data_IF_941303030268
#
_entry.id   IF_941303030268
#
_cell.length_a   1.000
_cell.length_b   1.000
_cell.length_c   1.000
_cell.angle_alpha   90.00
_cell.angle_beta   90.00
_cell.angle_gamma   90.00
#
_symmetry.space_group_name_H-M   'P 1'
#
loop_
_entity.id
_entity.type
_entity.pdbx_description
1 polymer ?
#
# COMPACT_ATOMS: atom_id res chain seq x y z
N UNK A 1 -17.59 9.20 2.91
CA UNK A 1 -16.61 8.72 3.98
C UNK A 1 -15.54 8.19 3.24
N UNK A 2 -14.49 8.47 3.60
CA UNK A 2 -12.75 8.08 3.35
C UNK A 2 -12.64 7.06 4.51
N UNK A 3 -12.04 5.79 4.18
CA UNK A 3 -11.32 5.26 5.21
C UNK A 3 -9.41 5.23 5.06
N UNK A 4 -8.87 5.54 5.81
CA UNK A 4 -7.26 5.99 5.42
C UNK A 4 -6.68 4.50 6.15
N UNK A 5 -6.45 3.77 5.56
CA UNK A 5 -5.28 2.69 6.16
C UNK A 5 -3.72 2.50 5.90
N UNK A 6 -3.00 2.92 7.38
CA UNK A 6 -1.71 2.74 6.86
C UNK A 6 -0.91 1.77 8.17
N UNK A 7 0.57 1.63 7.31
CA UNK A 7 0.93 0.35 8.25
C UNK A 7 2.40 -0.22 7.59
N UNK A 8 3.15 -0.85 7.88
CA UNK A 8 4.51 -1.27 7.10
C UNK A 8 4.01 -2.69 6.54
N UNK A 9 4.89 -2.91 5.67
CA UNK A 9 4.56 -4.22 4.78
C UNK A 9 4.48 -5.44 5.03
N UNK A 10 3.27 -6.20 4.95
CA UNK A 10 2.85 -7.60 5.53
C UNK A 10 1.80 -7.09 6.86
N UNK A 11 1.51 -6.40 7.11
CA UNK A 11 0.62 -6.08 8.09
C UNK A 11 -0.77 -6.12 8.19
N UNK A 12 -0.93 -7.03 6.97
CA UNK A 12 -2.36 -7.31 6.29
C UNK A 12 -3.15 -6.41 5.70
N UNK A 13 -2.77 -4.97 5.54
CA UNK A 13 -3.52 -3.91 5.34
C UNK A 13 -4.53 -4.35 3.73
N UNK A 14 -3.66 -4.86 2.60
CA UNK A 14 -4.81 -5.06 1.33
C UNK A 14 -5.61 -6.03 1.61
N UNK A 15 -5.91 -7.12 2.27
CA UNK A 15 -6.47 -8.28 3.15
C UNK A 15 -8.28 -7.46 3.59
N UNK A 16 -7.45 -6.69 4.52
CA UNK A 16 -8.68 -5.86 5.52
C UNK A 16 -8.92 -4.76 4.92
N UNK A 17 -8.39 -3.87 3.87
CA UNK A 17 -8.94 -2.75 3.55
C UNK A 17 -10.08 -3.51 2.29
N UNK A 18 -9.77 -4.58 1.86
CA UNK A 18 -10.43 -4.98 0.38
C UNK A 18 -12.11 -5.98 1.12
N UNK A 19 -11.70 -6.34 2.28
CA UNK A 19 -12.85 -6.81 2.84
C UNK A 19 -13.93 -5.48 3.68
N UNK A 20 -13.43 -4.65 3.91
CA UNK A 20 -14.02 -3.38 4.48
C UNK A 20 -14.82 -2.97 3.21
N UNK A 21 -14.19 -2.42 2.05
CA UNK A 21 -14.31 -1.69 1.09
C UNK A 21 -15.69 -3.06 0.18
N UNK A 22 -15.21 -4.11 0.26
CA UNK A 22 -16.65 -4.88 -0.03
C UNK A 22 -17.72 -4.99 0.54
N UNK A 23 -17.63 -5.12 1.97
CA UNK A 23 -18.92 -4.85 2.76
C UNK A 23 -19.27 -3.31 3.08
N UNK A 24 -18.76 -2.59 3.02
CA UNK A 24 -19.24 -1.11 2.70
C UNK A 24 -19.38 -0.67 1.18
N UNK A 25 -19.45 -1.47 0.23
CA UNK A 25 -19.53 -1.42 -1.34
C UNK A 25 -18.48 0.28 -1.34
N UNK A 26 -17.45 0.30 -0.82
CA UNK A 26 -16.50 1.31 -1.45
C UNK A 26 -15.57 0.90 -2.21
N UNK A 27 -15.17 1.66 -3.28
CA UNK A 27 -14.09 1.55 -3.54
C UNK A 27 -12.65 0.86 -2.84
N UNK A 28 -11.86 -0.38 -3.20
CA UNK A 28 -10.54 -0.22 -2.89
C UNK A 28 -9.42 0.18 -3.38
N UNK A 29 -8.78 1.41 -2.99
CA UNK A 29 -7.51 1.41 -3.77
C UNK A 29 -6.09 1.06 -2.93
N UNK A 30 -5.23 0.34 -3.46
CA UNK A 30 -3.78 0.25 -3.44
C UNK A 30 -2.93 1.05 -3.72
N UNK A 31 -2.31 1.92 -2.98
CA UNK A 31 -1.63 3.11 -3.75
C UNK A 31 -0.27 2.56 -3.54
N UNK A 32 0.08 1.71 -2.76
CA UNK A 32 1.51 0.81 -3.10
C UNK A 32 1.60 -0.25 -4.83
N UNK A 33 0.79 -0.43 -5.50
CA UNK A 33 0.28 -1.01 -6.66
C UNK A 33 0.05 0.17 -7.42
N UNK A 34 -0.09 1.75 -7.62
CA UNK A 34 0.14 2.87 -8.05
C UNK A 34 1.68 3.19 -8.15
N UNK A 35 2.63 2.95 -7.16
CA UNK A 35 4.07 2.80 -7.36
C UNK A 35 4.60 1.83 -7.88
N UNK A 36 4.20 0.68 -7.33
CA UNK A 36 4.73 -0.36 -8.15
C UNK A 36 4.34 -0.17 -10.14
N UNK A 37 3.15 0.06 -10.68
CA UNK A 37 3.34 0.63 -11.71
C UNK A 37 3.73 1.16 -12.77
N UNK A 38 3.93 2.82 -11.82
CA UNK A 38 4.80 3.76 -12.14
C UNK A 38 6.36 3.00 -12.60
N UNK A 39 6.86 2.65 -11.34
CA UNK A 39 8.07 1.54 -11.32
C UNK A 39 8.32 0.36 -12.67
N UNK A 40 6.84 -0.20 -12.63
CA UNK A 40 6.85 -1.19 -14.05
C UNK A 40 7.12 -0.68 -15.33
N UNK A 41 6.77 0.55 -15.29
CA UNK A 41 6.18 1.17 -16.72
C UNK A 41 7.23 2.20 -17.08
N UNK A 42 8.20 2.84 -16.07
CA UNK A 42 9.27 3.34 -16.17
C UNK A 42 10.54 2.25 -16.83
N UNK A 43 10.72 1.03 -15.94
CA UNK A 43 11.50 -0.06 -16.17
C UNK A 43 11.26 -0.24 -17.82
N UNK A 44 9.71 -0.69 -18.14
CA UNK A 44 9.85 -1.02 -19.17
C UNK A 44 10.16 0.45 -20.69
N UNK A 45 9.98 1.39 -20.22
CA UNK A 45 10.11 1.91 -21.13
C UNK A 45 11.45 2.77 -21.20
N UNK A 46 12.41 1.72 -20.21
CA UNK A 46 14.26 2.12 -20.56
C UNK A 46 14.31 3.84 -19.59
N UNK A 47 13.60 3.81 -18.57
CA UNK A 47 13.87 4.97 -17.72
C UNK A 47 14.88 4.45 -16.74
N UNK A 48 15.45 5.10 -16.27
CA UNK A 48 16.38 4.96 -15.26
C UNK A 48 15.61 5.26 -13.79
N UNK A 49 15.22 4.14 -13.08
CA UNK A 49 14.54 5.02 -11.24
C UNK A 49 14.81 5.87 -10.79
N UNK A 50 16.36 6.05 -10.71
CA UNK A 50 16.98 6.63 -10.16
C UNK A 50 16.69 8.29 -10.78
N UNK A 51 16.13 8.42 -11.81
CA UNK A 51 15.81 9.85 -12.42
C UNK A 51 14.22 9.91 -11.68
N UNK A 52 14.15 10.74 -10.86
CA UNK A 52 12.94 11.29 -10.32
C UNK A 52 12.46 11.90 -11.08
N UNK A 53 12.93 12.93 -12.07
CA UNK A 53 12.23 13.98 -12.81
C UNK A 53 11.30 12.96 -13.92
N UNK A 54 12.67 12.22 -14.68
CA UNK A 54 12.04 11.18 -15.51
C UNK A 54 10.89 9.98 -15.63
N UNK A 55 10.99 9.65 -14.31
CA UNK A 55 9.83 8.68 -13.54
C UNK A 55 8.47 9.36 -13.16
N UNK A 56 8.65 10.65 -12.48
CA UNK A 56 7.31 11.81 -12.48
C UNK A 56 7.06 12.28 -13.59
N UNK A 57 7.58 12.18 -14.80
CA UNK A 57 7.05 12.43 -15.99
C UNK A 57 6.13 11.20 -16.66
N UNK A 58 6.31 9.84 -16.14
CA UNK A 58 5.80 8.89 -16.37
C UNK A 58 4.72 9.12 -15.68
N UNK A 59 4.65 9.25 -14.37
CA UNK A 59 3.17 9.30 -13.34
C UNK A 59 2.45 10.32 -13.89
N UNK A 60 2.83 11.10 -14.31
CA UNK A 60 2.19 12.81 -14.66
C UNK A 60 1.41 12.07 -16.26
N UNK A 61 1.67 11.37 -17.01
CA UNK A 61 1.28 10.77 -18.36
C UNK A 61 0.18 9.18 -17.97
N UNK A 62 0.49 8.99 -16.85
CA UNK A 62 0.35 7.56 -16.99
C UNK A 62 -1.44 7.31 -16.58
N UNK A 63 -2.16 6.74 -17.35
CA UNK A 63 -3.84 6.06 -17.29
C UNK A 63 -3.91 5.00 -16.00
N UNK A 64 -4.22 5.19 -14.63
CA UNK A 64 -4.33 4.00 -14.17
C UNK A 64 -5.96 3.46 -14.53
N UNK A 65 -5.71 1.87 -14.87
CA UNK A 65 -7.00 1.08 -13.97
C UNK A 65 -6.97 0.70 -12.82
N UNK A 66 -7.94 0.58 -12.35
CA UNK A 66 -7.80 0.10 -10.68
C UNK A 66 -8.99 -0.62 -10.29
N UNK A 67 -9.83 -0.92 -11.16
CA UNK A 67 -11.00 -1.66 -11.02
C UNK A 67 -10.85 -3.26 -10.96
N UNK A 68 -10.56 -3.75 -9.89
CA UNK A 68 -10.39 -5.43 -9.71
C UNK A 68 -9.23 -5.94 -10.38
N UNK A 69 -8.35 -4.81 -10.95
CA UNK A 69 -6.94 -5.02 -11.42
C UNK A 69 -6.31 -4.33 -11.73
N UNK A 70 -4.50 -4.25 -11.56
CA UNK A 70 -3.83 -3.25 -11.80
C UNK A 70 -3.71 -2.79 -13.39
N UNK A 71 -3.96 -2.01 -13.62
CA UNK A 71 -3.49 -1.86 -15.15
C UNK A 71 -3.10 -0.28 -15.59
N UNK A 72 -1.53 0.20 -16.06
CA UNK A 72 -0.96 1.30 -16.58
C UNK A 72 -0.93 1.67 -17.90
N UNK A 73 -1.39 2.63 -18.84
CA UNK A 73 -1.60 2.58 -20.01
C UNK A 73 -1.88 1.57 -20.80
N UNK A 74 -3.12 1.31 -20.72
CA UNK A 74 -3.90 0.15 -21.08
C UNK A 74 -2.90 -1.69 -20.70
N UNK A 75 -2.02 -1.74 -20.14
CA UNK A 75 -1.21 -2.35 -20.14
C UNK A 75 -1.72 -3.48 -18.72
N UNK A 76 -2.30 -4.24 -18.52
CA UNK A 76 -3.03 -5.39 -17.25
C UNK A 76 -1.40 -5.50 -16.75
N UNK A 77 -0.95 -4.92 -15.32
CA UNK A 77 0.27 -5.42 -14.24
C UNK A 77 0.25 -6.16 -13.60
N UNK A 78 -1.22 -6.44 -13.11
CA UNK A 78 -1.48 -7.18 -12.11
C UNK A 78 -0.38 -7.79 -11.50
N UNK A 79 -0.24 -8.81 -12.66
CA UNK A 79 0.65 -10.23 -11.96
C UNK A 79 2.07 -9.75 -11.69
N UNK A 80 2.62 -9.01 -13.22
CA UNK A 80 3.92 -8.42 -13.35
C UNK A 80 4.50 -7.40 -11.96
N UNK A 81 3.74 -6.55 -11.32
CA UNK A 81 4.06 -5.99 -10.21
C UNK A 81 4.34 -6.51 -8.91
N UNK A 82 4.09 -7.72 -9.00
CA UNK A 82 3.75 -8.06 -7.82
C UNK A 82 5.02 -9.13 -7.36
N UNK A 83 6.42 -8.73 -7.45
CA UNK A 83 7.40 -9.10 -7.13
C UNK A 83 8.42 -8.21 -6.45
N UNK A 84 9.02 -9.09 -6.05
CA UNK A 84 10.63 -8.60 -4.53
C UNK A 84 11.06 -7.35 -5.45
N UNK A 85 11.28 -7.85 -6.88
CA UNK A 85 12.14 -6.67 -7.88
C UNK A 85 11.00 -5.65 -7.97
N UNK A 86 9.87 -5.69 -7.80
CA UNK A 86 9.17 -4.41 -7.96
C UNK A 86 8.42 -4.20 -7.06
N UNK A 87 8.83 -4.74 -5.62
CA UNK A 87 8.57 -3.89 -4.35
C UNK A 87 9.97 -2.99 -4.23
N UNK A 88 11.19 -3.49 -4.87
CA UNK A 88 12.35 -2.63 -3.92
C UNK A 88 12.56 -1.37 -5.26
N UNK A 89 11.89 -1.51 -6.28
CA UNK A 89 11.59 -0.53 -7.79
C UNK A 89 10.60 0.39 -7.09
N UNK A 90 9.41 -0.24 -6.60
CA UNK A 90 8.57 0.91 -5.77
C UNK A 90 8.93 1.64 -4.68
N UNK A 91 9.89 1.01 -4.10
CA UNK A 91 10.30 1.86 -2.75
C UNK A 91 11.79 2.98 -3.08
N UNK A 92 12.09 2.90 -4.47
CA UNK A 92 12.96 3.50 -4.82
C UNK A 92 12.21 4.76 -5.49
N UNK A 93 11.27 4.21 -6.37
CA UNK A 93 10.65 5.50 -6.97
C UNK A 93 9.46 5.83 -5.76
N UNK A 94 9.00 5.77 -4.62
CA UNK A 94 8.44 6.36 -3.71
C UNK A 94 9.26 7.19 -2.87
N UNK A 95 10.77 7.23 -2.89
CA UNK A 95 11.48 8.14 -2.27
C UNK A 95 11.70 9.63 -3.23
N UNK A 96 11.24 9.50 -4.72
CA UNK A 96 11.22 10.76 -5.60
C UNK A 96 10.19 11.98 -5.07
N UNK A 97 10.42 13.01 -4.69
CA UNK A 97 9.06 14.22 -3.81
C UNK A 97 8.31 14.52 -4.82
N UNK A 98 8.96 14.47 -6.38
CA UNK A 98 8.43 14.69 -7.80
C UNK A 98 7.35 13.79 -8.07
N UNK A 99 7.42 12.20 -7.58
CA UNK A 99 7.07 11.12 -8.09
C UNK A 99 5.33 11.19 -7.26
N UNK A 100 5.97 11.68 -5.85
CA UNK A 100 5.35 11.36 -4.72
C UNK A 100 4.20 12.50 -5.11
N UNK A 101 4.59 13.75 -5.19
CA UNK A 101 3.68 15.32 -5.38
C UNK A 101 2.59 14.73 -6.75
N UNK A 102 2.83 13.93 -7.78
CA UNK A 102 2.05 13.61 -8.87
C UNK A 102 1.32 12.68 -8.20
N UNK A 103 1.94 11.76 -7.75
CA UNK A 103 0.86 10.11 -7.24
C UNK A 103 -0.18 10.90 -5.88
N UNK A 104 0.05 11.36 -4.95
CA UNK A 104 -0.43 11.65 -3.91
C UNK A 104 -1.64 12.62 -4.83
N UNK A 105 -1.69 13.85 -5.71
CA UNK A 105 -2.43 14.57 -6.23
C UNK A 105 -3.37 13.43 -7.04
N UNK A 106 -3.24 12.45 -7.55
CA UNK A 106 -4.01 11.79 -8.19
C UNK A 106 -5.12 10.80 -7.18
N UNK A 107 -4.69 10.41 -6.27
CA UNK A 107 -4.97 9.35 -5.06
C UNK A 107 -5.85 10.43 -4.28
N UNK A 108 -6.09 11.89 -3.85
CA UNK A 108 -6.56 12.81 -3.78
C UNK A 108 -7.61 12.78 -4.61
N UNK A 109 -7.60 13.12 -6.08
CA UNK A 109 -9.24 12.67 -7.09
C UNK A 109 -9.42 11.99 -6.75
N UNK A 110 -8.79 10.64 -7.08
CA UNK A 110 -9.78 9.17 -6.50
C UNK A 110 -10.53 9.19 -5.38
N UNK A 111 -10.10 9.62 -4.10
CA UNK A 111 -10.85 9.80 -3.19
C UNK A 111 -12.16 10.92 -2.72
N UNK A 112 -11.89 12.22 -3.56
CA UNK A 112 -12.12 13.14 -3.15
C UNK A 112 -14.05 12.72 -3.50
N UNK A 113 -14.78 12.07 -3.97
CA UNK A 113 -16.21 11.53 -3.83
C UNK A 113 -16.64 10.90 -2.93
N UNK A 114 -15.30 10.49 -2.01
CA UNK A 114 -15.79 9.16 -0.53
C UNK A 114 -15.97 8.55 -1.48
N UNK A 115 -16.87 7.82 -0.61
CA UNK A 115 -17.15 6.22 -0.78
C UNK A 115 -15.66 5.29 -1.20
N UNK A 116 -14.33 5.62 -0.61
CA UNK A 116 -13.61 4.83 -0.91
C UNK A 116 -12.37 4.35 0.71
N UNK A 117 -12.13 3.17 0.78
CA UNK A 117 -10.92 2.76 1.35
C UNK A 117 -9.82 2.45 0.75
N UNK A 118 -9.20 4.12 1.01
CA UNK A 118 -7.33 3.91 0.39
C UNK A 118 -6.56 3.25 1.55
N UNK A 119 -5.54 2.24 1.42
CA UNK A 119 -4.41 1.52 2.02
C UNK A 119 -3.22 2.35 1.36
N UNK A 120 -2.39 2.43 1.76
CA UNK A 120 -0.34 2.62 1.95
C UNK A 120 0.57 2.93 3.13
N UNK A 121 0.79 4.26 3.74
CA UNK A 121 1.93 4.62 4.33
C UNK A 121 1.69 5.86 4.93
N UNK A 122 0.89 6.49 4.50
CA UNK A 122 0.44 8.05 4.67
C UNK A 122 -0.43 8.74 4.16
N UNK A 123 -1.80 7.64 4.33
CA UNK A 123 -2.70 7.99 3.47
C UNK A 123 -3.41 9.07 4.24
N UNK A 124 -3.41 9.09 5.69
CA UNK A 124 -3.96 9.04 7.05
C UNK A 124 -3.00 10.52 7.33
N UNK A 125 -2.08 10.47 7.23
CA UNK A 125 -1.07 11.84 7.72
C UNK A 125 -0.67 12.73 6.63
N UNK A 126 -0.92 12.36 5.04
CA UNK A 126 -0.59 12.85 4.27
C UNK A 126 -1.33 13.33 2.93
N UNK A 127 -1.65 12.23 2.45
CA UNK A 127 -2.90 12.02 1.26
C UNK A 127 -4.47 13.18 1.79
N UNK A 128 -4.85 12.36 2.67
CA UNK A 128 -6.06 12.57 3.67
C UNK A 128 -5.96 12.99 5.37
N UNK A 129 -5.25 14.00 5.89
CA UNK A 129 -5.08 14.29 6.97
C UNK A 129 -6.49 14.59 7.76
N UNK A 130 -7.60 14.94 6.52
CA UNK A 130 -8.71 15.44 7.49
C UNK A 130 -9.67 14.22 7.32
N UNK A 131 -9.36 12.52 6.83
CA UNK A 131 -10.03 11.35 7.10
C UNK A 131 -10.32 11.45 7.49
N UNK A 132 -12.16 11.16 8.28
CA UNK A 132 -12.88 10.59 9.29
C UNK A 132 -12.55 9.05 9.63
N UNK A 133 -12.07 8.53 9.43
CA UNK A 133 -11.71 7.23 9.64
C UNK A 133 -9.90 6.71 9.05
N UNK A 134 -9.29 7.06 10.21
CA UNK A 134 -7.56 6.49 10.02
C UNK A 134 -7.21 5.34 11.36
N UNK A 135 -6.97 4.45 10.45
CA UNK A 135 -6.56 3.25 10.96
C UNK A 135 -4.73 3.25 10.55
N UNK A 136 -3.64 2.39 11.55
CA UNK A 136 -2.70 2.21 11.14
C UNK A 136 -2.62 1.19 11.94
N UNK A 137 -2.39 -0.01 10.84
CA UNK A 137 -1.76 -1.84 11.13
C UNK A 137 -0.65 -1.87 11.16
N UNK A 138 -0.23 -2.42 11.98
CA UNK A 138 1.29 -3.58 12.58
C UNK A 138 0.84 -4.90 12.71
N UNK A 139 2.15 -5.03 12.65
CA UNK A 139 2.42 -6.81 13.49
C UNK A 139 3.62 -6.97 13.48
N UNK A 140 3.94 -7.83 14.63
CA UNK A 140 5.33 -8.15 15.07
C UNK A 140 6.42 -8.63 13.59
N UNK A 141 7.62 -8.22 13.29
CA UNK A 141 8.50 -8.61 12.44
C UNK A 141 8.13 -9.86 11.92
N UNK A 142 7.99 -11.28 12.31
CA UNK A 142 8.13 -12.40 12.40
C UNK A 142 6.89 -13.23 11.81
N UNK A 143 6.03 -12.09 12.13
CA UNK A 143 4.21 -12.20 11.86
C UNK A 143 4.35 -11.51 10.04
N UNK A 144 5.05 -11.02 10.30
CA UNK A 144 5.14 -10.01 8.95
C UNK A 144 5.65 -10.98 7.79
N UNK A 145 6.96 -11.28 8.24
CA UNK A 145 7.70 -12.12 7.33
C UNK A 145 7.08 -13.63 6.93
N UNK A 146 6.62 -14.24 8.00
CA UNK A 146 5.34 -15.54 7.91
C UNK A 146 4.13 -15.05 6.86
N UNK A 147 3.61 -14.31 7.07
CA UNK A 147 2.43 -13.72 6.04
C UNK A 147 3.35 -13.89 4.69
N UNK A 148 4.24 -12.55 4.36
CA UNK A 148 5.06 -12.35 2.80
C UNK A 148 5.52 -13.59 2.73
N UNK A 149 6.09 -14.51 3.48
CA UNK A 149 5.90 -15.86 2.67
C UNK A 149 5.25 -17.01 2.15
N UNK A 150 3.61 -16.86 2.99
CA UNK A 150 2.75 -17.74 2.23
C UNK A 150 1.94 -16.73 1.39
N UNK A 151 2.12 -15.55 1.20
CA UNK A 151 1.83 -14.95 -0.21
C UNK A 151 1.69 -15.41 -1.55
N UNK A 152 1.05 -15.69 -1.94
CA UNK A 152 1.04 -16.67 -3.23
C UNK A 152 0.79 -16.00 -4.27
N UNK A 153 0.35 -14.26 -3.78
CA UNK A 153 -0.05 -13.50 -5.08
C UNK A 153 1.52 -12.74 -5.33
N UNK A 154 2.04 -13.16 -4.68
CA UNK A 154 3.68 -12.30 -4.85
C UNK A 154 4.95 -12.99 -5.05
N UNK A 155 4.58 -14.10 -5.92
CA UNK A 155 5.08 -15.25 -6.52
C UNK A 155 6.02 -16.54 -5.36
N UNK A 156 5.26 -16.19 -4.06
CA UNK A 156 6.00 -16.97 -3.18
C UNK A 156 5.67 -18.37 -3.13
N UNK A 157 4.44 -18.89 -3.52
CA UNK A 157 3.42 -19.29 -3.34
C UNK A 157 4.04 -21.17 -3.75
N UNK A 158 5.12 -20.83 -4.44
CA UNK A 158 5.31 -22.25 -5.20
C UNK A 158 6.47 -23.40 -4.62
N UNK A 159 6.65 -23.48 -3.15
CA UNK A 159 7.44 -23.72 -2.46
C UNK A 159 7.46 -23.67 -1.30
N UNK A 160 7.06 -24.52 -0.25
CA UNK A 160 6.46 -24.60 1.18
C UNK A 160 7.53 -23.80 2.01
N UNK A 161 7.39 -22.98 3.07
CA UNK A 161 8.62 -21.71 3.58
C UNK A 161 9.17 -22.56 4.23
N UNK A 162 10.39 -22.53 3.70
CA UNK A 162 11.47 -22.97 3.70
C UNK A 162 11.95 -22.42 4.73
N UNK A 163 12.81 -21.99 6.06
CA UNK A 163 13.22 -21.53 7.05
C UNK A 163 14.44 -20.62 6.35
N UNK A 164 15.27 -20.36 5.55
CA UNK A 164 16.09 -19.73 5.32
C UNK A 164 15.05 -19.28 4.15
N UNK A 165 13.94 -18.65 3.48
CA UNK A 165 13.37 -18.08 2.89
C UNK A 165 12.75 -17.18 3.65
N UNK A 166 12.14 -17.45 4.93
CA UNK A 166 11.43 -16.81 5.61
C UNK A 166 12.93 -15.39 6.25
N UNK A 167 13.71 -15.82 6.61
CA UNK A 167 14.57 -14.94 7.12
C UNK A 167 15.47 -13.59 6.29
N UNK A 168 15.28 -14.22 4.32
CA UNK A 168 15.46 -13.34 3.67
C UNK A 168 14.35 -12.44 3.12
N UNK A 169 13.37 -13.06 3.58
CA UNK A 169 11.62 -12.31 3.65
C UNK A 169 11.74 -10.93 4.41
N UNK A 170 12.28 -11.54 6.26
CA UNK A 170 12.13 -10.69 7.03
C UNK A 170 13.29 -9.26 6.57
N UNK A 171 14.55 -9.87 6.23
CA UNK A 171 15.34 -8.63 6.27
C UNK A 171 15.15 -7.48 4.77
N UNK A 172 14.46 -8.38 3.98
CA UNK A 172 13.73 -7.14 2.69
C UNK A 172 12.72 -6.56 3.25
N UNK A 173 11.61 -6.84 4.43
CA UNK A 173 10.81 -6.00 4.67
C UNK A 173 10.91 -4.65 5.62
N UNK A 174 12.47 -5.22 6.38
CA UNK A 174 12.87 -4.37 7.49
C UNK A 174 13.66 -3.26 6.81
N UNK A 175 14.48 -3.98 5.18
CA UNK A 175 15.10 -2.77 4.73
C UNK A 175 14.15 -1.78 4.06
N UNK A 176 12.74 -2.36 3.64
CA UNK A 176 12.07 -1.55 3.28
C UNK A 176 10.94 -0.61 4.15
N UNK A 177 11.11 -1.55 5.36
CA UNK A 177 10.34 -0.10 6.34
C UNK A 177 11.40 0.98 6.59
N UNK A 178 12.72 0.35 7.18
CA UNK A 178 13.49 1.75 7.02
C UNK A 178 13.39 2.71 5.81
N UNK A 179 13.38 2.42 4.82
CA UNK A 179 13.50 3.11 3.84
C UNK A 179 12.32 3.93 3.96
N UNK A 180 10.87 3.28 3.96
CA UNK A 180 9.55 3.78 3.83
C UNK A 180 9.24 4.92 5.39
N UNK A 181 10.36 4.81 6.11
CA UNK A 181 10.29 5.82 7.24
C UNK A 181 11.47 6.57 7.10
N UNK A 182 12.38 6.42 6.58
CA UNK A 182 13.36 7.58 6.78
C UNK A 182 13.62 8.74 5.65
N UNK A 183 12.67 7.95 4.85
CA UNK A 183 12.52 9.27 3.41
C UNK A 183 12.07 10.67 3.66
N UNK A 184 12.57 11.36 3.31
CA UNK A 184 12.40 12.61 3.27
C UNK A 184 11.21 13.33 3.03
N UNK A 185 10.58 12.48 2.12
CA UNK A 185 8.88 13.44 1.53
C UNK A 185 7.79 12.47 2.51
N UNK A 186 7.02 12.25 3.08
CA UNK A 186 5.88 11.46 3.39
C UNK A 186 6.52 10.23 4.08
N UNK A 187 7.52 10.33 5.15
CA UNK A 187 7.89 9.28 5.82
C UNK A 187 6.69 8.15 6.72
N UNK A 188 6.78 6.67 6.67
CA UNK A 188 5.90 6.08 6.79
C UNK A 188 5.70 6.43 8.39
N UNK A 189 4.75 6.85 9.18
CA UNK A 189 4.40 7.44 10.47
C UNK A 189 3.32 7.29 10.85
N UNK A 190 2.57 6.67 12.38
CA UNK A 190 1.31 7.02 12.84
C UNK A 190 1.06 8.52 12.69
N UNK A 191 -0.27 8.10 12.27
CA UNK A 191 -1.09 9.58 12.41
C UNK A 191 -1.17 10.05 13.67
N UNK A 192 -0.99 11.45 13.86
CA UNK A 192 -1.98 11.46 15.18
C UNK A 192 -3.21 10.99 15.81
N UNK A 193 -4.33 10.73 15.03
CA UNK A 193 -5.74 11.05 15.41
C UNK A 193 -5.85 9.18 15.07
N UNK A 194 -5.01 8.64 14.28
CA UNK A 194 -5.38 7.22 13.59
C UNK A 194 -5.42 6.44 15.24
N UNK A 195 -5.97 5.31 14.76
CA UNK A 195 -6.65 3.92 15.52
C UNK A 195 -5.22 3.09 15.65
N UNK A 196 -4.83 2.28 15.99
CA UNK A 196 -3.25 1.61 16.20
C UNK A 196 -3.62 0.52 16.28
N UNK A 197 -4.01 -0.61 15.52
CA UNK A 197 -4.37 -2.00 15.69
C UNK A 197 -3.07 -2.47 15.23
N UNK A 198 -2.45 -3.62 16.57
CA UNK A 198 -1.46 -4.71 16.23
C UNK A 198 -1.93 -6.09 15.62
N UNK A 199 -1.68 -6.88 14.72
CA UNK A 199 -2.88 -7.74 13.83
C UNK A 199 -1.75 -8.72 14.40
N UNK A 200 -0.98 -8.83 15.13
CA UNK A 200 -0.35 -9.88 15.66
C UNK A 200 -1.05 -11.16 16.17
N UNK A 201 -0.90 -12.36 15.59
CA UNK A 201 -1.83 -13.20 15.92
C UNK A 201 -3.39 -13.10 16.11
N UNK A 202 -3.83 -11.94 15.35
CA UNK A 202 -5.33 -11.77 15.04
C UNK A 202 -5.69 -11.96 13.67
N UNK A 203 -7.11 -12.64 13.46
CA UNK A 203 -7.43 -13.37 12.01
C UNK A 203 -8.19 -12.15 11.69
N UNK A 204 -8.50 -12.12 10.17
CA UNK A 204 -8.51 -10.95 9.62
C UNK A 204 -10.04 -10.52 9.60
N UNK A 205 -10.78 -11.37 10.41
CA UNK A 205 -12.54 -11.39 10.72
C UNK A 205 -12.64 -10.66 12.07
N UNK A 206 -11.44 -10.59 13.05
CA UNK A 206 -11.74 -9.84 14.25
C UNK A 206 -11.10 -8.44 13.86
N UNK A 207 -9.87 -8.32 12.75
CA UNK A 207 -9.65 -6.96 12.72
C UNK A 207 -10.59 -5.73 11.69
N UNK A 208 -11.25 -6.52 10.73
CA UNK A 208 -11.95 -6.07 10.35
C UNK A 208 -13.26 -5.59 10.57
N UNK A 209 -13.56 -6.24 12.33
CA UNK A 209 -15.09 -6.57 12.79
C UNK A 209 -14.23 -4.92 13.95
N UNK A 210 -13.04 -5.01 14.55
CA UNK A 210 -12.67 -3.94 15.10
C UNK A 210 -12.77 -2.34 14.03
N UNK A 211 -12.79 -2.47 12.99
CA UNK A 211 -12.29 -1.44 11.71
C UNK A 211 -13.85 -1.32 11.63
N UNK A 212 -14.76 -2.03 11.37
CA UNK A 212 -16.15 -1.66 11.16
C UNK A 212 -16.87 -1.23 12.63
N UNK A 213 -16.65 -1.13 13.45
CA UNK A 213 -17.47 -0.65 14.83
C UNK A 213 -16.47 0.89 15.18
N UNK A 214 -15.17 0.83 14.76
CA UNK A 214 -15.17 2.28 14.26
C UNK A 214 -15.91 3.46 13.37
N UNK A 215 -15.67 2.61 12.39
CA UNK A 215 -17.03 3.46 10.93
C UNK A 215 -17.90 4.00 11.38
N UNK A 216 -18.95 2.21 12.50
CA UNK A 216 -19.93 2.92 12.85
C UNK A 216 -20.10 4.20 13.55
N UNK A 217 -19.18 4.21 14.58
CA UNK A 217 -19.08 5.28 15.78
C UNK A 217 -19.14 6.23 14.62
N UNK A 218 -18.19 6.45 13.85
CA UNK A 218 -17.41 7.97 13.05
C UNK A 218 -18.86 8.22 12.09
N UNK A 219 -19.99 7.02 11.90
CA UNK A 219 -21.23 8.34 10.62
C UNK A 219 -22.50 8.59 11.82
N UNK A 220 -22.10 7.85 13.21
CA UNK A 220 -23.14 8.65 14.24
C UNK A 220 -23.11 10.53 14.16
N UNK A 221 -24.07 11.21 13.78
CA UNK A 221 -24.02 12.56 14.13
C UNK A 221 -23.46 13.22 15.07
#
# INVERSE_FOLDING_TARGET
MLIAIDGPSGAGKGTVARTIATQLKFRHVDTGAMYRAVAWRADHLGIDLADGLAVAGVAERAVFDLDGRVGIDGHDVTSAIRTTAMDAAAATVARHPDVRRVLVARQRDMGRAGGVVMEGRDIGSVVFPEAPVKIYLDASPDERARRRARDTSHGAGQAGAEPDRVGQVAQALEARDLSDRTRAASPLMLAPDAVYIDTTGVSVDEVVAQVMDLVANRRLP
#
